data_IF_158872340963
#
_entry.id   IF_158872340963
#
_cell.length_a   1.000
_cell.length_b   1.000
_cell.length_c   1.000
_cell.angle_alpha   90.00
_cell.angle_beta   90.00
_cell.angle_gamma   90.00
#
_symmetry.space_group_name_H-M   'P 1'
#
loop_
_entity.id
_entity.type
_entity.pdbx_description
1 polymer ?
#
# COMPACT_ATOMS: atom_id res chain seq x y z
N UNK A 1 33.97 55.30 -47.81
CA UNK A 1 34.05 54.11 -48.79
C UNK A 1 34.96 53.51 -47.31
N UNK A 2 34.54 51.94 -46.99
CA UNK A 2 34.94 51.05 -46.33
C UNK A 2 34.76 51.15 -44.77
N UNK A 3 34.54 50.11 -44.58
CA UNK A 3 34.02 49.72 -42.68
C UNK A 3 35.01 48.74 -42.10
N UNK A 4 34.92 48.70 -41.24
CA UNK A 4 35.60 46.87 -40.40
C UNK A 4 35.84 47.38 -39.43
N UNK A 5 35.24 47.19 -37.93
CA UNK A 5 34.82 46.35 -37.00
C UNK A 5 36.25 45.78 -36.57
N UNK A 6 36.42 45.27 -35.17
CA UNK A 6 36.01 45.25 -34.16
C UNK A 6 35.97 44.33 -33.17
N UNK A 7 36.71 44.18 -31.74
CA UNK A 7 37.37 43.09 -30.98
C UNK A 7 37.31 43.72 -29.72
N UNK A 8 36.05 43.87 -28.99
CA UNK A 8 36.30 43.87 -27.67
C UNK A 8 35.67 42.08 -27.04
N UNK A 9 36.87 41.89 -26.26
CA UNK A 9 36.68 40.39 -25.14
C UNK A 9 35.86 40.72 -24.04
N UNK A 10 34.45 40.45 -24.33
CA UNK A 10 33.56 40.59 -22.89
C UNK A 10 33.50 38.67 -22.59
N UNK A 11 34.37 38.73 -21.47
CA UNK A 11 34.27 37.51 -20.56
C UNK A 11 32.97 37.14 -20.43
N UNK A 12 32.02 36.44 -21.20
CA UNK A 12 31.10 35.49 -20.33
C UNK A 12 31.28 34.95 -19.30
N UNK A 13 30.83 35.39 -17.91
CA UNK A 13 30.50 34.33 -16.84
C UNK A 13 28.88 33.53 -16.71
N UNK A 14 29.22 32.28 -17.17
CA UNK A 14 28.01 31.24 -17.07
C UNK A 14 27.90 31.19 -15.21
N UNK A 15 27.18 31.85 -15.00
CA UNK A 15 26.44 31.47 -13.95
C UNK A 15 25.79 30.43 -13.80
N UNK A 16 26.44 29.07 -13.55
CA UNK A 16 25.63 27.37 -13.22
C UNK A 16 24.76 27.76 -11.79
N UNK A 17 23.20 27.95 -12.34
CA UNK A 17 21.97 27.73 -11.41
C UNK A 17 22.48 26.29 -10.80
N UNK A 18 22.99 25.75 -9.89
CA UNK A 18 22.78 24.26 -9.32
C UNK A 18 20.89 24.16 -8.48
N UNK A 19 20.54 23.66 -9.41
CA UNK A 19 19.25 22.98 -9.29
C UNK A 19 19.34 21.95 -8.48
N UNK A 20 19.22 22.46 -6.43
CA UNK A 20 19.28 21.23 -5.65
C UNK A 20 17.84 20.38 -5.65
N UNK A 21 17.87 19.01 -6.70
CA UNK A 21 16.99 18.29 -6.46
C UNK A 21 16.92 17.72 -5.30
N UNK A 22 15.90 17.91 -4.25
CA UNK A 22 15.67 17.27 -3.24
C UNK A 22 15.19 15.46 -3.59
N UNK A 23 16.71 15.12 -3.19
CA UNK A 23 16.57 13.47 -3.62
C UNK A 23 15.13 13.25 -2.50
N UNK A 24 14.36 11.99 -2.81
CA UNK A 24 14.17 11.06 -1.80
C UNK A 24 14.46 10.85 -0.94
N UNK A 25 14.53 11.53 0.57
CA UNK A 25 14.72 10.39 1.93
C UNK A 25 14.28 9.16 1.26
N UNK A 26 15.33 8.16 1.33
CA UNK A 26 15.15 6.59 1.44
C UNK A 26 15.57 6.60 2.82
N UNK A 27 14.01 6.54 3.58
CA UNK A 27 13.73 6.15 5.12
C UNK A 27 13.65 4.45 4.69
N UNK A 28 15.48 3.78 5.55
CA UNK A 28 15.04 2.80 5.44
C UNK A 28 13.88 1.67 5.52
N UNK A 29 13.16 1.01 4.62
CA UNK A 29 11.92 0.46 4.65
C UNK A 29 12.36 -1.08 5.56
N UNK A 30 11.69 -1.46 6.41
CA UNK A 30 12.20 -2.28 7.80
C UNK A 30 12.11 -3.78 7.09
N UNK A 31 13.52 -4.35 7.48
CA UNK A 31 14.17 -5.53 7.25
C UNK A 31 13.31 -6.88 7.02
N UNK A 32 13.30 -6.97 5.22
CA UNK A 32 12.49 -7.96 4.53
C UNK A 32 11.05 -7.16 4.10
N UNK A 33 11.08 -6.04 4.37
CA UNK A 33 10.04 -5.56 3.64
C UNK A 33 10.54 -5.31 2.02
N UNK A 34 9.26 -5.88 1.08
CA UNK A 34 9.48 -5.69 -0.13
C UNK A 34 9.82 -4.52 -0.95
N UNK A 35 10.59 -4.41 -1.88
CA UNK A 35 10.94 -3.09 -2.18
C UNK A 35 9.23 -2.74 -3.20
N UNK A 36 9.26 -1.62 -2.92
CA UNK A 36 7.58 -0.87 -3.64
C UNK A 36 7.85 -0.37 -5.24
N UNK A 37 9.12 -0.27 -5.29
CA UNK A 37 9.28 0.57 -6.27
C UNK A 37 9.47 -0.36 -7.82
N UNK A 38 9.91 -1.41 -7.96
CA UNK A 38 9.23 -1.86 -8.81
C UNK A 38 8.35 -2.47 -9.07
N UNK A 39 7.06 -1.57 -8.98
CA UNK A 39 5.37 -2.14 -8.76
C UNK A 39 4.98 -0.61 -9.61
N UNK A 40 4.12 -1.04 -10.53
CA UNK A 40 3.48 -0.14 -11.42
C UNK A 40 2.28 0.64 -11.09
N UNK A 41 2.82 1.98 -10.25
CA UNK A 41 1.46 2.93 -9.99
C UNK A 41 0.73 3.12 -10.94
N UNK A 42 -0.44 2.76 -9.88
CA UNK A 42 -1.55 3.54 -10.72
C UNK A 42 -2.35 4.40 -9.99
N UNK A 43 -3.39 5.29 -10.74
CA UNK A 43 -3.98 6.67 -10.30
C UNK A 43 -5.13 5.79 -9.12
N UNK A 44 -5.23 6.80 -7.62
CA UNK A 44 -6.23 6.55 -6.79
C UNK A 44 -7.38 6.86 -6.85
N UNK A 45 -7.72 7.84 -7.77
CA UNK A 45 -9.05 7.96 -8.08
C UNK A 45 -10.04 6.99 -8.15
N UNK A 46 -10.13 6.19 -8.97
CA UNK A 46 -10.58 4.83 -9.35
C UNK A 46 -10.70 4.05 -7.90
N UNK A 47 -10.51 3.73 -7.05
CA UNK A 47 -10.44 3.59 -5.76
C UNK A 47 -11.04 3.96 -4.98
N UNK A 48 -11.42 5.14 -4.51
CA UNK A 48 -12.44 5.99 -3.89
C UNK A 48 -13.82 5.44 -4.38
N UNK A 49 -13.94 4.97 -2.82
CA UNK A 49 -15.08 4.11 -2.16
C UNK A 49 -16.06 5.19 -1.31
N UNK A 50 -17.06 5.50 -1.47
CA UNK A 50 -18.31 6.12 -0.77
C UNK A 50 -17.87 5.00 0.96
N UNK A 51 -17.99 6.04 1.48
CA UNK A 51 -18.21 5.30 3.00
C UNK A 51 -19.16 5.54 4.32
N UNK A 52 -19.64 4.51 4.64
CA UNK A 52 -20.91 5.09 5.58
C UNK A 52 -21.68 6.29 5.67
N UNK A 53 -22.45 6.35 5.79
CA UNK A 53 -23.05 7.56 6.08
C UNK A 53 -22.69 7.99 7.31
N UNK A 54 -22.16 9.33 7.36
CA UNK A 54 -21.34 10.33 7.90
C UNK A 54 -19.69 10.13 8.21
N UNK A 55 -19.44 9.01 7.98
CA UNK A 55 -18.21 8.65 7.67
C UNK A 55 -17.40 9.21 6.67
N UNK A 56 -15.85 9.39 6.59
CA UNK A 56 -14.90 9.78 5.58
C UNK A 56 -14.86 8.85 4.22
N UNK A 57 -14.45 8.93 3.28
CA UNK A 57 -14.75 7.84 1.92
C UNK A 57 -13.63 7.20 2.31
N UNK A 58 -13.52 6.04 1.51
CA UNK A 58 -11.71 5.08 1.75
C UNK A 58 -11.90 4.85 0.72
N UNK A 59 -10.41 4.58 0.61
CA UNK A 59 -10.07 3.99 -0.71
C UNK A 59 -9.76 2.46 -0.14
N UNK A 60 -10.67 1.65 -1.25
CA UNK A 60 -10.84 0.14 -1.41
C UNK A 60 -10.85 -0.31 -2.21
N UNK A 61 -10.12 -1.78 -2.50
CA UNK A 61 -9.65 -2.35 -3.86
C UNK A 61 -10.01 -3.79 -2.98
N UNK A 62 -9.85 -4.29 -4.14
CA UNK A 62 -9.78 -6.01 -4.28
C UNK A 62 -8.37 -6.35 -4.88
N UNK A 63 -8.06 -7.77 -4.05
CA UNK A 63 -6.55 -8.46 -5.26
C UNK A 63 -7.19 -9.53 -6.14
N UNK A 64 -6.82 -9.97 -7.12
CA UNK A 64 -6.61 -11.58 -7.52
C UNK A 64 -6.48 -12.68 -7.17
N UNK A 65 -6.09 -12.31 -5.23
CA UNK A 65 -5.94 -13.41 -4.43
C UNK A 65 -7.32 -13.72 -3.24
N UNK A 66 -8.60 -13.53 -3.58
CA UNK A 66 -9.67 -13.12 -2.72
C UNK A 66 -9.08 -12.31 -1.51
N UNK A 67 -8.73 -11.30 -1.51
CA UNK A 67 -8.30 -10.41 0.00
C UNK A 67 -8.58 -9.07 -0.66
N UNK A 68 -9.76 -8.17 -0.11
CA UNK A 68 -9.87 -6.93 0.14
C UNK A 68 -9.40 -6.32 1.34
N UNK A 69 -8.80 -5.13 0.58
CA UNK A 69 -8.31 -4.12 1.50
C UNK A 69 -9.30 -2.77 1.13
N UNK A 70 -9.29 -1.86 2.66
CA UNK A 70 -9.92 -0.61 2.84
C UNK A 70 -8.98 0.42 3.44
N UNK A 71 -8.52 1.71 3.28
CA UNK A 71 -7.86 2.77 4.56
C UNK A 71 -8.97 4.06 4.04
N UNK A 72 -8.53 5.06 5.08
CA UNK A 72 -9.06 6.13 4.81
C UNK A 72 -8.31 7.03 3.41
N UNK A 73 -9.65 7.28 2.67
CA UNK A 73 -9.83 8.15 1.72
C UNK A 73 -10.29 9.37 1.08
N UNK A 74 -10.05 10.30 2.43
CA UNK A 74 -10.87 11.61 2.91
C UNK A 74 -9.59 12.44 2.77
N UNK A 75 -9.48 13.59 2.74
CA UNK A 75 -8.46 14.81 2.58
C UNK A 75 -7.60 15.17 3.54
N UNK A 76 -6.85 15.84 3.44
CA UNK A 76 -5.69 15.73 4.71
C UNK A 76 -6.51 17.34 5.34
N UNK A 77 -6.23 16.81 6.75
CA UNK A 77 -5.05 16.43 7.19
C UNK A 77 -5.34 14.45 7.47
N UNK A 78 -4.60 13.62 7.91
CA UNK A 78 -4.77 12.29 7.75
C UNK A 78 -5.18 11.93 9.31
N UNK A 79 -6.28 10.92 9.46
CA UNK A 79 -6.15 10.66 10.92
C UNK A 79 -4.93 9.56 11.43
N UNK A 80 -4.64 10.04 12.82
CA UNK A 80 -3.52 9.78 13.82
C UNK A 80 -4.22 8.66 14.51
N UNK A 81 -2.90 7.42 14.92
CA UNK A 81 -1.93 7.67 14.29
C UNK A 81 -2.01 6.75 12.83
N UNK A 82 -2.78 6.82 12.28
CA UNK A 82 -3.25 5.57 11.54
C UNK A 82 -4.06 6.21 10.19
N UNK A 83 -3.60 5.69 8.88
CA UNK A 83 -4.90 5.78 7.89
C UNK A 83 -5.89 4.08 8.18
N UNK A 84 -5.58 3.55 8.62
CA UNK A 84 -6.19 2.42 9.58
C UNK A 84 -6.27 1.45 7.70
N UNK A 85 -5.56 0.89 7.82
CA UNK A 85 -5.51 -0.12 6.53
C UNK A 85 -6.20 -1.36 6.89
N UNK A 86 -7.07 -1.75 6.40
CA UNK A 86 -7.51 -2.87 6.98
C UNK A 86 -8.00 -3.73 5.54
N UNK A 87 -7.32 -4.89 5.76
CA UNK A 87 -7.79 -6.44 5.20
C UNK A 87 -8.17 -7.18 5.41
N UNK A 88 -8.73 -8.44 4.63
CA UNK A 88 -9.77 -9.23 4.83
C UNK A 88 -9.71 -10.24 3.69
N UNK A 89 -9.61 -11.60 4.21
CA UNK A 89 -9.67 -12.49 2.73
C UNK A 89 -8.65 -13.91 3.22
N UNK A 90 -8.73 -14.14 2.15
CA UNK A 90 -7.97 -15.45 2.06
C UNK A 90 -6.39 -15.01 2.43
N UNK A 91 -5.99 -15.29 3.23
CA UNK A 91 -4.60 -14.57 3.72
C UNK A 91 -3.57 -15.87 4.10
N UNK A 92 -2.64 -16.03 2.99
CA UNK A 92 -1.57 -17.44 2.90
C UNK A 92 -0.37 -16.96 4.13
N UNK A 93 -0.20 -17.81 4.78
CA UNK A 93 1.35 -17.81 5.31
C UNK A 93 0.70 -17.51 6.81
N UNK A 94 -0.18 -17.68 6.90
CA UNK A 94 -0.49 -17.20 8.84
C UNK A 94 -0.24 -18.22 9.63
N UNK A 95 0.57 -19.39 9.40
CA UNK A 95 0.83 -20.66 10.54
C UNK A 95 1.15 -20.34 11.90
N UNK A 96 1.90 -19.30 11.93
CA UNK A 96 2.53 -18.49 13.33
C UNK A 96 1.56 -17.73 14.16
N UNK A 97 0.48 -17.79 13.27
CA UNK A 97 -0.57 -16.31 13.86
C UNK A 97 -1.37 -17.24 14.73
N UNK A 98 -1.54 -16.78 16.07
CA UNK A 98 -2.68 -17.54 16.66
C UNK A 98 -4.30 -18.14 16.59
N UNK A 99 -5.10 -18.90 16.51
CA UNK A 99 -5.83 -18.90 16.22
C UNK A 99 -7.43 -19.21 17.26
N UNK A 100 -8.44 -18.43 17.43
CA UNK A 100 -9.03 -18.38 18.69
C UNK A 100 -9.83 -19.05 18.90
N UNK A 101 -9.66 -20.60 17.68
CA UNK A 101 -10.64 -21.94 17.91
C UNK A 101 -11.26 -21.97 17.10
N UNK A 102 -11.23 -23.58 16.16
CA UNK A 102 -11.50 -24.47 15.16
C UNK A 102 -10.79 -25.36 14.34
N UNK A 103 -11.55 -26.38 13.52
CA UNK A 103 -10.82 -27.33 12.66
C UNK A 103 -10.64 -27.10 11.32
N UNK A 104 -9.35 -27.33 10.27
CA UNK A 104 -9.92 -26.88 9.21
C UNK A 104 -10.49 -28.03 8.67
N UNK A 105 -11.33 -27.63 7.40
CA UNK A 105 -11.86 -28.87 6.72
C UNK A 105 -10.95 -28.81 5.59
N UNK A 106 -10.59 -30.47 5.09
CA UNK A 106 -10.27 -30.28 3.82
C UNK A 106 -10.63 -29.08 2.15
N UNK A 107 -10.26 -27.74 2.19
CA UNK A 107 -10.65 -27.47 1.22
C UNK A 107 -11.23 -25.76 1.85
N UNK A 108 -10.80 -25.83 3.13
CA UNK A 108 -10.82 -24.43 3.73
C UNK A 108 -9.50 -23.72 3.53
N UNK A 109 -9.78 -22.47 3.36
CA UNK A 109 -8.78 -21.61 3.06
C UNK A 109 -8.59 -20.66 4.48
N UNK A 110 -7.64 -19.68 5.24
CA UNK A 110 -7.45 -19.22 6.57
C UNK A 110 -8.05 -18.02 5.99
N UNK A 111 -9.14 -17.67 6.83
CA UNK A 111 -9.95 -16.14 6.49
C UNK A 111 -8.66 -15.26 7.65
N UNK A 112 -8.35 -14.18 7.16
CA UNK A 112 -7.63 -13.65 8.12
C UNK A 112 -7.92 -12.05 7.91
N UNK A 113 -7.75 -11.86 9.37
CA UNK A 113 -7.39 -10.00 8.59
C UNK A 113 -6.26 -9.22 8.96
N UNK A 114 -5.58 -8.21 8.89
CA UNK A 114 -4.92 -6.90 9.26
C UNK A 114 -5.65 -5.52 9.29
N UNK A 115 -5.68 -5.20 10.92
CA UNK A 115 -6.01 -3.90 11.34
C UNK A 115 -4.91 -3.18 11.95
N UNK A 116 -4.66 -2.12 12.03
CA UNK A 116 -3.90 -1.57 13.16
C UNK A 116 -4.81 -1.67 14.60
N UNK A 117 -3.85 -1.85 15.73
CA UNK A 117 -4.07 -2.09 16.61
C UNK A 117 -3.79 -1.01 18.32
N UNK A 118 -3.30 0.33 17.43
CA UNK A 118 -2.35 0.49 18.74
C UNK A 118 -0.98 0.93 18.78
N UNK A 119 0.10 -0.19 18.47
CA UNK A 119 1.14 0.18 18.44
C UNK A 119 1.80 0.00 16.86
N UNK A 120 0.98 -0.41 16.03
CA UNK A 120 1.21 -1.09 14.69
C UNK A 120 0.31 -2.24 14.03
N UNK A 121 0.32 -2.59 12.94
CA UNK A 121 -0.52 -3.41 12.39
C UNK A 121 -0.79 -4.77 13.20
N UNK A 122 -1.83 -5.80 13.04
CA UNK A 122 -1.40 -6.89 13.50
C UNK A 122 -2.38 -7.97 12.92
N UNK A 123 -1.80 -9.37 12.39
CA UNK A 123 -2.08 -9.91 11.71
C UNK A 123 -3.20 -10.96 12.57
N UNK A 124 -4.67 -11.17 12.34
CA UNK A 124 -4.97 -12.27 12.67
C UNK A 124 -6.25 -13.05 12.27
N UNK A 125 -6.14 -14.23 12.34
CA UNK A 125 -7.08 -15.34 11.66
C UNK A 125 -8.29 -15.14 12.73
N UNK A 126 -9.25 -15.33 11.49
CA UNK A 126 -10.83 -15.34 11.94
C UNK A 126 -11.21 -16.86 11.62
N UNK A 127 -11.27 -17.62 10.75
CA UNK A 127 -11.70 -18.55 10.51
C UNK A 127 -11.63 -18.88 9.60
N UNK A 128 -12.00 -20.70 9.22
CA UNK A 128 -11.48 -21.63 8.52
C UNK A 128 -12.64 -20.83 7.61
N UNK A 129 -12.86 -21.16 6.24
CA UNK A 129 -13.97 -21.02 4.72
C UNK A 129 -13.22 -21.57 3.74
N UNK A 130 -13.91 -22.10 3.30
CA UNK A 130 -13.88 -22.61 1.51
C UNK A 130 -13.30 -22.16 0.63
N UNK A 131 -12.27 -22.15 0.05
CA UNK A 131 -11.39 -21.18 -0.87
C UNK A 131 -12.90 -20.94 -2.43
N UNK A 132 -13.67 -21.46 -2.35
CA UNK A 132 -14.65 -21.96 -3.18
C UNK A 132 -15.93 -20.89 -3.24
N UNK A 133 -16.14 -20.33 -2.14
CA UNK A 133 -17.88 -19.83 -1.31
C UNK A 133 -18.18 -18.84 -0.98
N UNK A 134 -16.79 -18.25 -0.68
CA UNK A 134 -17.69 -16.23 -0.18
C UNK A 134 -15.83 -15.33 0.14
N UNK A 135 -16.13 -14.56 -1.45
CA UNK A 135 -14.88 -13.82 -1.55
C UNK A 135 -15.36 -12.69 -0.39
N UNK A 136 -13.91 -12.57 0.50
CA UNK A 136 -13.73 -11.34 1.26
C UNK A 136 -14.87 -10.24 0.88
N UNK A 137 -16.11 -9.76 1.26
CA UNK A 137 -16.97 -8.79 0.99
C UNK A 137 -16.26 -7.67 0.55
N UNK A 138 -16.40 -7.07 -0.78
CA UNK A 138 -15.47 -5.87 -1.38
C UNK A 138 -16.10 -4.52 -0.87
N UNK A 139 -15.21 -3.63 -0.30
CA UNK A 139 -16.18 -2.37 -0.12
C UNK A 139 -16.92 -1.90 -1.41
N UNK A 140 -18.06 -1.55 -1.05
CA UNK A 140 -18.60 -0.99 -2.42
C UNK A 140 -18.35 -0.17 -3.43
N UNK A 141 -18.08 -0.51 -4.37
CA UNK A 141 -17.17 0.06 -5.58
C UNK A 141 -15.87 -0.29 -5.57
N UNK A 142 -15.16 -1.37 -4.57
CA UNK A 142 -13.60 -1.55 -4.43
C UNK A 142 -13.23 -1.96 -5.96
N UNK A 143 -12.34 -1.62 -6.63
CA UNK A 143 -11.60 -1.78 -7.97
C UNK A 143 -10.85 -3.06 -7.86
N UNK A 144 -9.97 -3.74 -8.31
CA UNK A 144 -8.96 -4.33 -8.49
C UNK A 144 -7.56 -4.31 -8.56
N UNK A 145 -6.85 -4.49 -7.57
CA UNK A 145 -5.44 -4.05 -8.17
C UNK A 145 -4.84 -5.21 -8.24
N UNK A 146 -4.30 -5.23 -9.95
CA UNK A 146 -3.45 -6.47 -9.70
C UNK A 146 -1.90 -6.15 -9.52
N UNK A 147 -1.88 -7.67 -9.72
CA UNK A 147 -0.36 -8.19 -9.80
C UNK A 147 0.35 -7.64 -10.31
N UNK A 148 1.65 -6.94 -10.03
CA UNK A 148 2.94 -5.94 -10.35
C UNK A 148 2.00 -4.70 -10.22
N UNK A 149 1.23 -4.28 -9.35
CA UNK A 149 0.64 -3.13 -9.59
C UNK A 149 0.92 -2.28 -7.90
N UNK A 150 1.11 -0.84 -7.82
CA UNK A 150 0.35 -0.61 -6.62
C UNK A 150 -0.25 0.74 -6.48
N UNK A 151 -0.73 1.26 -5.68
CA UNK A 151 -1.95 2.05 -5.03
C UNK A 151 -1.02 2.87 -3.98
N UNK A 152 -0.89 4.41 -4.11
CA UNK A 152 -0.59 5.15 -3.04
C UNK A 152 -1.92 6.38 -2.74
N UNK A 153 -1.79 6.64 -1.69
CA UNK A 153 -2.61 7.88 -1.37
C UNK A 153 -2.62 8.11 0.12
N UNK A 154 -2.06 9.40 0.12
CA UNK A 154 -1.55 10.24 0.91
C UNK A 154 0.09 9.28 1.58
N UNK A 155 -0.05 9.01 2.97
CA UNK A 155 0.89 8.53 3.58
C UNK A 155 0.79 6.91 3.31
N UNK A 156 -0.10 6.18 2.58
CA UNK A 156 -0.37 4.63 2.49
C UNK A 156 -0.04 4.72 1.09
N UNK A 157 1.00 3.44 0.85
CA UNK A 157 0.86 2.14 0.06
C UNK A 157 0.94 1.11 0.02
N UNK A 158 0.02 0.66 -0.82
CA UNK A 158 -0.24 -0.49 -1.23
C UNK A 158 -0.09 -1.22 -2.62
N UNK A 159 0.40 -2.81 -2.41
CA UNK A 159 1.31 -3.21 -3.52
C UNK A 159 0.80 -4.68 -3.82
N UNK A 160 0.28 -5.08 -4.77
CA UNK A 160 0.08 -6.25 -5.13
C UNK A 160 1.12 -6.98 -6.00
N UNK A 161 1.55 -8.08 -5.27
CA UNK A 161 2.61 -8.65 -6.13
C UNK A 161 2.53 -10.35 -6.93
N UNK A 162 3.40 -10.62 -7.59
CA UNK A 162 3.30 -12.26 -7.78
C UNK A 162 3.14 -13.03 -6.53
N UNK A 163 2.42 -14.65 -6.43
CA UNK A 163 2.66 -15.19 -5.51
C UNK A 163 1.52 -14.77 -3.88
N UNK A 164 0.84 -14.43 -4.54
CA UNK A 164 0.05 -14.16 -3.58
C UNK A 164 0.36 -12.80 -2.52
N UNK A 165 1.53 -12.30 -2.88
CA UNK A 165 2.31 -10.89 -2.24
C UNK A 165 1.30 -9.77 -2.25
N UNK A 166 0.72 -9.45 -1.19
CA UNK A 166 0.27 -8.39 -0.73
C UNK A 166 1.00 -7.43 0.50
N UNK A 167 1.50 -5.89 -0.12
CA UNK A 167 2.62 -5.91 0.75
C UNK A 167 1.78 -4.16 1.10
N UNK A 168 1.52 -3.58 2.23
CA UNK A 168 1.13 -2.18 2.64
C UNK A 168 2.01 -1.63 3.76
N UNK A 169 2.36 -0.27 3.24
CA UNK A 169 2.99 0.38 4.13
C UNK A 169 1.81 1.62 4.54
N UNK A 170 2.03 2.53 6.05
CA UNK A 170 1.76 3.61 6.44
C UNK A 170 2.99 3.92 6.97
N UNK A 171 2.77 5.35 6.51
CA UNK A 171 3.83 6.15 7.25
C UNK A 171 3.37 7.44 7.56
N UNK A 172 2.24 7.02 8.60
CA UNK A 172 1.48 8.26 8.62
C UNK A 172 2.11 8.84 10.07
N UNK A 173 2.62 7.66 11.02
CA UNK A 173 3.14 7.62 12.51
C UNK A 173 4.46 7.30 12.46
N UNK A 174 5.57 7.22 10.92
CA UNK A 174 6.41 5.93 10.88
C UNK A 174 6.40 5.39 10.10
N UNK A 175 6.93 4.18 9.69
CA UNK A 175 6.92 2.53 9.31
C UNK A 175 6.29 1.97 9.85
N UNK A 176 4.62 1.77 9.74
CA UNK A 176 3.87 0.98 10.05
C UNK A 176 3.91 -0.38 8.74
N UNK A 177 3.07 -1.38 8.97
CA UNK A 177 2.52 -2.12 7.61
C UNK A 177 2.57 -3.55 7.98
N UNK A 178 2.00 -4.11 6.70
CA UNK A 178 2.30 -5.80 6.83
C UNK A 178 2.64 -6.56 5.03
N UNK A 179 3.14 -7.32 5.35
CA UNK A 179 3.06 -8.39 4.00
C UNK A 179 1.96 -9.50 4.53
N UNK A 180 1.39 -9.96 3.43
CA UNK A 180 0.89 -11.20 3.50
C UNK A 180 1.46 -12.12 2.28
N UNK A 181 1.28 -13.05 2.24
CA UNK A 181 2.38 -14.02 1.95
C UNK A 181 2.47 -15.85 1.89
N UNK A 182 2.90 -16.26 0.66
CA UNK A 182 2.54 -17.49 1.47
C UNK A 182 4.02 -18.45 2.04
N UNK A 183 5.20 -17.61 1.72
CA UNK A 183 5.86 -17.91 2.67
C UNK A 183 6.26 -17.77 3.93
N UNK A 184 4.58 -16.70 4.59
CA UNK A 184 5.04 -16.32 6.12
C UNK A 184 4.23 -15.23 5.85
N UNK A 185 3.59 -14.85 6.54
CA UNK A 185 2.92 -12.96 6.42
C UNK A 185 3.12 -12.59 7.97
N UNK A 186 3.48 -11.24 7.86
CA UNK A 186 3.99 -10.42 9.40
C UNK A 186 3.77 -9.43 9.05
N UNK A 187 3.31 -8.71 10.08
CA UNK A 187 3.02 -7.09 10.62
C UNK A 187 4.05 -6.56 11.46
N UNK A 188 3.97 -4.86 11.13
CA UNK A 188 5.24 -4.33 12.06
C UNK A 188 4.26 -3.23 12.53
#
# INVERSE_FOLDING_TARGET
MRAVVGVTRVLGGLALAAIAAVAPRAVAQPPGFPNLDGFTAVPSDGYLTSGAPGSPPRIGFSTPYAVACDFYGGPAPVPQPSQDIKCKGDMSGMDDVPFPGGRPRPGDCVLGTVDFKGPGYQLSRMSYGGCDGNPAPLPSGGKTLGAGQKLTYLNVTCAVGADHLIACLDTTSGDHGFVVQRSGSWAF
#
